data_IF_749049534598
#
_entry.id   IF_749049534598
#
_cell.length_a   1.000
_cell.length_b   1.000
_cell.length_c   1.000
_cell.angle_alpha   90.00
_cell.angle_beta   90.00
_cell.angle_gamma   90.00
#
_symmetry.space_group_name_H-M   'P 1'
#
loop_
_entity.id
_entity.type
_entity.pdbx_description
1 polymer ?
#
# COMPACT_ATOMS: atom_id res chain seq x y z
N UNK A 1 -13.58 -1.02 -3.84
CA UNK A 1 -13.76 -1.52 -2.56
C UNK A 1 -14.46 -1.83 -1.45
N UNK A 2 -15.27 -2.03 -0.84
CA UNK A 2 -16.28 -1.91 -0.30
C UNK A 2 -16.15 -2.20 1.45
N UNK A 3 -15.31 -2.65 1.71
CA UNK A 3 -14.55 -2.00 3.59
C UNK A 3 -13.35 -1.33 3.23
N UNK A 4 -12.89 -0.61 2.65
CA UNK A 4 -11.43 -0.44 2.38
C UNK A 4 -10.60 -0.25 3.69
N UNK A 5 -10.83 0.14 4.50
CA UNK A 5 -10.21 0.03 6.50
C UNK A 5 -9.75 -1.46 6.41
N UNK A 6 -10.22 -2.21 6.44
CA UNK A 6 -10.36 -3.57 6.49
C UNK A 6 -9.34 -4.64 4.88
N UNK A 7 -9.58 -4.02 4.12
CA UNK A 7 -8.69 -4.83 2.94
C UNK A 7 -7.63 -4.02 2.38
N UNK A 8 -7.35 -2.48 2.69
CA UNK A 8 -6.46 -1.71 1.91
C UNK A 8 -6.20 -0.70 3.05
N UNK A 9 -5.13 -0.75 4.01
CA UNK A 9 -4.71 -0.11 4.99
C UNK A 9 -3.91 1.28 4.44
N UNK A 10 -3.99 2.45 4.40
CA UNK A 10 -4.04 3.81 4.18
C UNK A 10 -3.85 5.20 5.21
N UNK A 11 -3.10 5.93 4.90
CA UNK A 11 -3.13 7.27 5.86
C UNK A 11 -4.52 7.94 4.84
N UNK A 12 -3.49 8.44 3.55
CA UNK A 12 -4.75 9.09 3.05
C UNK A 12 -5.51 7.73 2.15
N UNK A 13 -7.11 8.16 2.28
CA UNK A 13 -7.72 7.78 1.47
C UNK A 13 -8.13 8.04 0.12
N UNK A 14 -8.86 7.49 -0.94
CA UNK A 14 -9.04 7.76 -2.28
C UNK A 14 -9.86 8.86 -2.20
N UNK A 15 -10.17 9.49 -3.39
CA UNK A 15 -10.68 10.81 -3.52
C UNK A 15 -12.20 10.85 -3.56
N UNK A 16 -12.77 9.47 -3.22
CA UNK A 16 -14.21 8.55 -3.12
C UNK A 16 -14.36 8.15 -1.53
N UNK A 17 -13.14 7.94 -0.85
CA UNK A 17 -12.69 7.09 0.18
C UNK A 17 -13.26 8.01 1.20
N UNK A 18 -13.69 7.63 2.34
CA UNK A 18 -13.62 8.11 3.74
C UNK A 18 -12.14 7.97 4.92
N UNK A 19 -12.18 8.70 5.98
CA UNK A 19 -10.87 8.70 7.00
C UNK A 19 -11.67 7.31 7.49
N UNK A 20 -10.83 6.09 7.79
CA UNK A 20 -10.50 5.15 8.53
C UNK A 20 -10.90 5.24 9.67
N UNK A 21 -12.00 4.76 10.33
CA UNK A 21 -12.36 5.02 11.86
C UNK A 21 -11.72 4.10 12.95
N UNK A 22 -10.34 3.64 12.55
CA UNK A 22 -9.47 3.30 13.48
C UNK A 22 -8.31 3.48 12.98
N UNK A 23 -7.20 3.33 13.31
CA UNK A 23 -5.86 3.45 13.54
C UNK A 23 -5.13 2.63 11.66
N UNK A 24 -5.10 2.57 10.47
CA UNK A 24 -4.47 1.77 9.45
C UNK A 24 -3.45 0.06 10.37
N UNK A 25 -2.84 0.42 10.90
CA UNK A 25 -1.75 -0.24 11.74
C UNK A 25 -2.48 -1.13 12.05
N UNK A 26 -3.89 -1.20 13.10
CA UNK A 26 -4.83 -2.12 12.67
C UNK A 26 -5.29 -3.23 12.08
N UNK A 27 -5.69 -1.86 10.76
CA UNK A 27 -5.84 -3.29 9.51
C UNK A 27 -4.73 -3.74 9.25
N UNK A 28 -3.50 -3.68 9.26
CA UNK A 28 -2.41 -4.72 8.85
C UNK A 28 -2.17 -5.51 9.95
N UNK A 29 -2.74 -5.24 11.42
CA UNK A 29 -2.23 -6.61 12.43
C UNK A 29 -2.97 -7.65 11.95
N UNK A 30 -4.25 -7.02 12.05
CA UNK A 30 -5.47 -7.79 11.49
C UNK A 30 -5.57 -8.40 10.37
N UNK A 31 -4.88 -8.00 9.64
CA UNK A 31 -4.36 -9.24 8.08
C UNK A 31 -3.36 -10.21 8.53
N UNK A 32 -2.68 -9.94 9.14
CA UNK A 32 -1.71 -10.35 9.31
C UNK A 32 -1.75 -11.52 10.42
N UNK A 33 -2.32 -11.45 11.44
CA UNK A 33 -3.55 -12.77 12.39
C UNK A 33 -4.11 -13.55 11.21
N UNK A 34 -4.54 -12.90 10.22
CA UNK A 34 -5.98 -13.61 9.38
C UNK A 34 -4.84 -15.02 9.02
N UNK A 35 -3.54 -14.23 8.08
CA UNK A 35 -2.51 -15.24 7.61
C UNK A 35 -2.32 -16.39 8.29
N UNK A 36 -1.79 -15.49 9.61
CA UNK A 36 -1.20 -16.73 10.47
C UNK A 36 -2.44 -17.64 11.12
N UNK A 37 -3.60 -17.50 11.22
CA UNK A 37 -4.68 -18.35 11.33
C UNK A 37 -4.80 -19.15 10.45
N UNK A 38 -4.71 -18.50 8.99
CA UNK A 38 -5.06 -19.81 7.93
C UNK A 38 -3.80 -20.79 7.86
N UNK A 39 -2.36 -20.19 8.04
CA UNK A 39 -1.37 -21.14 8.03
C UNK A 39 -1.30 -22.10 9.29
N UNK A 40 -2.04 -21.70 10.18
CA UNK A 40 -1.75 -22.77 11.36
C UNK A 40 -2.38 -23.55 10.93
N UNK A 41 -4.03 -23.72 10.48
CA UNK A 41 -5.20 -24.60 10.09
C UNK A 41 -4.61 -24.99 8.97
N UNK A 42 -3.91 -24.69 8.07
CA UNK A 42 -3.52 -25.28 6.49
C UNK A 42 -2.22 -25.43 5.85
N UNK A 43 -1.32 -25.50 6.63
CA UNK A 43 0.33 -25.84 6.44
C UNK A 43 0.70 -25.91 5.21
N UNK A 44 0.02 -26.57 4.27
CA UNK A 44 0.42 -26.93 3.01
C UNK A 44 0.04 -26.04 2.02
N UNK A 45 -1.28 -25.03 2.54
CA UNK A 45 -1.55 -23.78 1.77
C UNK A 45 -0.56 -22.53 1.53
N UNK A 46 -0.34 -22.50 0.09
CA UNK A 46 0.43 -21.17 -0.18
C UNK A 46 -0.47 -19.83 0.54
N UNK A 47 0.78 -18.82 0.82
CA UNK A 47 -0.55 -17.88 1.61
C UNK A 47 0.23 -16.57 1.41
N UNK A 48 -0.52 -15.52 0.28
CA UNK A 48 0.36 -14.34 0.47
C UNK A 48 0.11 -13.20 1.28
N UNK A 49 0.84 -12.87 2.20
CA UNK A 49 0.02 -11.47 3.04
C UNK A 49 0.34 -10.31 2.14
N UNK A 50 -0.50 -9.28 2.64
CA UNK A 50 -0.99 -8.47 1.86
C UNK A 50 -1.02 -6.99 3.25
N UNK A 51 -1.63 -6.26 2.40
CA UNK A 51 -1.09 -4.75 3.48
C UNK A 51 -0.04 -4.16 3.94
N UNK A 52 1.30 -4.91 3.97
CA UNK A 52 2.43 -4.37 4.19
C UNK A 52 2.45 -2.81 3.55
N UNK A 53 2.31 -2.43 3.06
CA UNK A 53 3.29 -1.25 2.31
C UNK A 53 3.06 -0.13 3.31
N UNK A 54 1.62 -0.07 3.92
CA UNK A 54 1.62 0.94 4.82
C UNK A 54 2.58 0.62 6.15
N UNK A 55 3.71 0.03 6.51
CA UNK A 55 4.57 -0.34 7.11
C UNK A 55 5.94 0.55 6.71
N UNK A 56 5.57 0.87 5.32
CA UNK A 56 6.37 1.95 4.85
C UNK A 56 8.21 1.25 4.99
N UNK A 57 8.84 2.58 5.76
CA UNK A 57 10.46 1.98 6.41
C UNK A 57 10.43 0.62 6.73
N UNK A 58 9.74 0.33 7.72
CA UNK A 58 9.28 -1.08 8.43
C UNK A 58 9.05 -2.12 7.97
N UNK A 59 8.25 -2.08 6.31
CA UNK A 59 7.74 -3.46 5.79
C UNK A 59 8.82 -4.28 5.70
N UNK A 60 10.09 -4.45 5.25
CA UNK A 60 10.92 -5.31 5.29
C UNK A 60 11.52 -6.53 6.61
N UNK A 61 11.71 -5.27 7.96
CA UNK A 61 11.22 -6.16 8.93
C UNK A 61 10.23 -6.98 9.63
N UNK A 62 8.94 -6.47 9.53
CA UNK A 62 7.83 -7.03 9.33
C UNK A 62 7.45 -8.05 8.65
N UNK A 63 7.94 -8.21 7.24
CA UNK A 63 7.64 -9.25 6.09
C UNK A 63 8.67 -9.86 6.44
N UNK A 64 9.75 -9.90 7.09
CA UNK A 64 10.66 -11.18 7.51
C UNK A 64 10.65 -12.09 8.45
N UNK A 65 9.92 -11.32 9.13
CA UNK A 65 9.20 -11.77 11.06
C UNK A 65 7.91 -12.64 10.30
N UNK A 66 7.60 -12.29 9.57
CA UNK A 66 5.92 -13.23 9.32
C UNK A 66 5.90 -13.82 8.53
N UNK A 67 7.52 -14.19 7.48
CA UNK A 67 7.64 -15.25 6.20
C UNK A 67 8.85 -16.44 7.30
N UNK A 68 9.28 -16.02 8.39
CA UNK A 68 10.20 -16.72 9.15
C UNK A 68 9.67 -17.86 10.36
N UNK A 69 8.50 -17.03 10.67
CA UNK A 69 7.69 -17.71 11.54
C UNK A 69 6.40 -18.52 11.05
N UNK A 70 6.43 -18.21 9.97
CA UNK A 70 5.42 -19.20 8.98
C UNK A 70 3.66 -18.61 8.81
N UNK A 71 4.05 -17.47 9.62
CA UNK A 71 2.37 -16.63 9.62
C UNK A 71 2.24 -16.17 7.68
N UNK A 72 2.68 -16.28 7.14
CA UNK A 72 2.67 -16.19 5.07
C UNK A 72 3.67 -16.85 4.80
N UNK A 73 3.78 -16.92 3.14
CA UNK A 73 4.65 -18.04 2.54
C UNK A 73 5.79 -16.58 1.67
N UNK A 74 4.77 -15.72 1.43
CA UNK A 74 5.38 -14.44 1.14
C UNK A 74 4.56 -13.50 1.15
N UNK A 75 5.55 -12.06 1.01
CA UNK A 75 4.53 -10.51 0.92
C UNK A 75 4.52 -10.18 -0.21
N UNK A 76 3.29 -9.70 -0.67
CA UNK A 76 2.73 -9.12 -1.58
C UNK A 76 2.96 -7.72 -1.74
N UNK A 77 3.39 -7.12 -2.90
CA UNK A 77 3.21 -5.52 -3.07
C UNK A 77 3.00 -5.26 -3.84
N UNK A 78 1.78 -4.42 -4.11
CA UNK A 78 0.93 -3.27 -4.78
C UNK A 78 1.62 -2.50 -4.92
N UNK A 79 0.81 -1.14 -4.75
CA UNK A 79 1.38 0.03 -4.41
C UNK A 79 2.60 0.68 -4.29
N UNK A 80 3.44 -0.72 -3.39
CA UNK A 80 5.06 0.04 -3.33
C UNK A 80 5.80 -0.08 -4.29
N UNK A 81 4.94 -1.55 -5.54
CA UNK A 81 5.96 -1.33 -6.67
C UNK A 81 5.67 -0.52 -7.35
N UNK A 82 4.52 0.43 -7.72
CA UNK A 82 4.86 1.59 -8.50
C UNK A 82 5.49 2.77 -8.02
N UNK A 83 6.07 2.97 -7.20
CA UNK A 83 7.04 3.55 -6.72
C UNK A 83 8.69 3.70 -6.28
N UNK A 84 8.69 2.77 -6.14
CA UNK A 84 9.97 1.52 -5.37
C UNK A 84 9.91 0.17 -5.97
N UNK A 85 10.30 -0.31 -7.41
CA UNK A 85 9.88 -1.52 -8.28
C UNK A 85 11.13 -2.34 -7.61
N UNK A 86 12.07 -1.63 -7.60
CA UNK A 86 13.39 -2.41 -6.94
C UNK A 86 13.47 -3.13 -5.62
N UNK A 87 13.04 -2.71 -4.60
CA UNK A 87 12.47 -2.71 -3.28
C UNK A 87 12.90 -4.18 -3.07
N UNK A 88 12.53 -5.40 -2.87
CA UNK A 88 12.52 -6.60 -3.10
C UNK A 88 14.24 -6.87 -3.37
N UNK A 89 14.82 -6.46 -4.42
CA UNK A 89 16.09 -6.73 -5.02
C UNK A 89 17.39 -5.86 -3.75
N UNK A 90 16.71 -4.77 -3.43
CA UNK A 90 17.52 -4.05 -2.28
C UNK A 90 17.23 -4.09 -1.25
N UNK A 91 16.23 -5.32 -0.78
CA UNK A 91 16.40 -5.56 0.53
C UNK A 91 16.85 -6.40 0.71
N UNK A 92 16.98 -7.76 -0.28
CA UNK A 92 17.70 -9.22 -0.24
C UNK A 92 18.90 -8.80 -0.55
N UNK A 93 19.36 -7.96 -1.20
CA UNK A 93 21.20 -7.78 -1.09
C UNK A 93 21.48 -6.60 0.09
N UNK A 94 20.36 -6.32 1.22
CA UNK A 94 20.97 -5.68 2.45
C UNK A 94 21.22 -4.43 2.24
N UNK A 95 20.62 -3.37 0.74
CA UNK A 95 20.61 -2.23 0.00
C UNK A 95 19.98 -1.19 1.66
N UNK A 96 20.55 0.09 1.66
CA UNK A 96 19.73 1.09 2.95
C UNK A 96 18.35 1.06 1.18
N UNK A 97 17.44 1.37 2.36
CA UNK A 97 16.24 1.75 1.62
C UNK A 97 16.35 3.22 0.86
N UNK A 98 15.77 3.47 -0.07
CA UNK A 98 15.80 4.47 -1.11
C UNK A 98 14.60 5.25 -0.47
N UNK A 99 14.43 5.81 0.42
CA UNK A 99 13.37 6.27 1.38
C UNK A 99 12.79 7.79 0.41
N UNK A 100 13.09 8.34 -0.69
CA UNK A 100 12.48 8.83 -1.51
C UNK A 100 10.97 8.28 -2.38
N UNK A 101 11.37 6.97 -2.70
CA UNK A 101 10.80 5.95 -3.45
C UNK A 101 10.04 5.05 -2.58
N UNK A 102 9.57 4.88 -0.81
CA UNK A 102 8.80 4.54 -0.51
C UNK A 102 7.48 5.22 -0.55
N UNK A 103 5.88 3.79 -0.92
CA UNK A 103 4.89 4.62 -0.64
C UNK A 103 4.49 5.24 0.40
N UNK A 104 3.95 6.42 0.50
CA UNK A 104 3.49 6.98 1.52
C UNK A 104 1.88 6.86 1.22
N UNK A 105 1.64 5.89 0.88
CA UNK A 105 -0.16 5.79 1.32
C UNK A 105 -1.23 6.58 0.75
N UNK A 106 -0.30 7.36 -0.58
CA UNK A 106 -0.88 8.81 -1.16
C UNK A 106 -2.61 8.47 -1.87
N UNK A 107 -2.71 7.09 -2.17
CA UNK A 107 -4.09 6.37 -2.66
C UNK A 107 -4.12 7.23 -3.68
N UNK A 108 -3.57 7.38 -4.91
CA UNK A 108 -3.29 8.34 -6.02
C UNK A 108 -3.33 7.31 -7.18
N UNK A 109 -3.04 6.47 -6.59
CA UNK A 109 -2.99 4.74 -7.65
C UNK A 109 -4.24 4.12 -7.60
N UNK A 110 -5.19 4.55 -6.60
CA UNK A 110 -6.48 4.22 -6.59
C UNK A 110 -7.33 5.25 -7.35
N UNK A 111 -7.27 6.57 -6.75
CA UNK A 111 -7.77 8.16 -6.59
C UNK A 111 -7.79 7.94 -8.68
N UNK A 112 -7.04 7.72 -9.24
CA UNK A 112 -6.67 8.11 -10.58
C UNK A 112 -7.72 7.09 -11.56
N UNK A 113 -7.59 5.60 -11.59
CA UNK A 113 -8.28 5.04 -12.75
C UNK A 113 -9.62 5.13 -12.01
N UNK A 114 -10.11 5.73 -10.56
CA UNK A 114 -11.74 5.78 -10.60
C UNK A 114 -12.46 7.04 -10.89
N UNK A 115 -11.51 7.92 -11.66
CA UNK A 115 -12.02 8.88 -12.38
C UNK A 115 -11.73 9.19 -13.98
N UNK A 116 -10.97 8.21 -14.52
CA UNK A 116 -10.88 7.84 -15.91
C UNK A 116 -9.11 8.16 -16.18
N UNK A 117 -8.44 8.21 -15.08
CA UNK A 117 -6.93 8.69 -15.74
C UNK A 117 -6.12 7.61 -15.34
N UNK A 118 -4.97 7.10 -15.98
CA UNK A 118 -3.87 6.01 -16.01
C UNK A 118 -3.33 5.77 -14.43
N UNK A 119 -3.49 4.41 -14.32
CA UNK A 119 -2.89 4.38 -12.51
C UNK A 119 -1.82 4.07 -12.32
N UNK A 120 -1.28 5.17 -11.54
CA UNK A 120 0.39 4.88 -11.12
C UNK A 120 0.62 5.48 -10.05
N UNK A 121 1.88 5.98 -9.80
CA UNK A 121 2.76 6.87 -8.68
C UNK A 121 3.10 8.27 -9.00
N UNK A 122 1.66 9.21 -9.24
CA UNK A 122 1.84 10.86 -9.53
C UNK A 122 2.87 11.47 -8.24
N UNK A 123 2.88 10.79 -7.02
CA UNK A 123 3.53 12.02 -6.20
C UNK A 123 5.69 11.50 -6.31
N UNK A 124 5.96 10.45 -6.52
CA UNK A 124 6.89 9.19 -6.41
C UNK A 124 7.78 8.90 -7.37
N UNK A 125 7.09 8.41 -8.56
CA UNK A 125 7.43 7.74 -9.79
C UNK A 125 7.88 9.04 -10.90
N UNK A 126 8.83 8.95 -11.66
CA UNK A 126 9.09 10.14 -12.31
C UNK A 126 8.63 10.52 -13.39
N UNK A 127 8.50 9.39 -13.72
CA UNK A 127 7.38 9.46 -15.04
C UNK A 127 5.71 9.73 -15.18
N UNK A 128 5.22 9.04 -14.22
CA UNK A 128 4.25 9.42 -13.58
C UNK A 128 3.88 11.29 -13.02
N UNK A 129 5.11 11.61 -12.38
CA UNK A 129 4.97 12.77 -11.75
C UNK A 129 5.28 14.14 -13.08
N UNK A 130 5.96 13.48 -14.01
CA UNK A 130 5.83 14.66 -15.38
C UNK A 130 4.71 14.49 -15.99
N UNK A 131 3.55 13.60 -16.37
CA UNK A 131 2.31 13.50 -17.05
C UNK A 131 1.33 14.85 -16.72
N UNK A 132 0.92 15.18 -17.73
CA UNK A 132 -0.65 16.02 -17.75
C UNK A 132 -0.90 15.54 -16.77
N UNK A 133 -1.34 14.34 -16.87
CA UNK A 133 -2.82 13.58 -16.34
C UNK A 133 -2.57 13.65 -14.53
N UNK A 134 -0.63 14.34 -13.78
CA UNK A 134 -0.64 14.76 -12.59
C UNK A 134 -2.17 15.89 -12.44
N UNK A 135 -1.98 16.70 -13.30
CA UNK A 135 -2.53 18.04 -13.04
C UNK A 135 -4.18 17.77 -13.12
N UNK A 136 -4.73 16.84 -13.51
CA UNK A 136 -5.63 16.21 -13.67
C UNK A 136 -6.44 16.23 -12.61
N UNK A 137 -5.45 15.16 -12.09
CA UNK A 137 -5.61 14.12 -10.67
C UNK A 137 -5.33 15.34 -9.23
N UNK A 138 -4.65 16.14 -9.48
CA UNK A 138 -4.76 17.22 -8.10
C UNK A 138 -5.68 17.98 -8.69
N UNK A 139 -6.65 18.20 -9.04
CA UNK A 139 -7.58 19.24 -9.43
C UNK A 139 -9.01 17.99 -8.89
N UNK A 140 -8.94 16.69 -9.43
CA UNK A 140 -10.03 15.74 -8.88
C UNK A 140 -9.78 15.53 -7.22
N UNK A 141 -8.53 15.90 -6.63
CA UNK A 141 -8.27 15.52 -4.98
C UNK A 141 -8.33 16.65 -4.53
N UNK A 142 -8.98 18.29 -5.37
CA UNK A 142 -9.05 19.56 -4.38
C UNK A 142 -10.21 19.10 -4.10
N UNK A 143 -11.44 19.13 -5.41
CA UNK A 143 -12.40 18.78 -5.64
C UNK A 143 -13.62 17.63 -4.36
N UNK A 144 -12.34 16.35 -4.36
CA UNK A 144 -13.13 15.62 -3.03
C UNK A 144 -12.92 15.81 -1.54
N UNK A 145 -12.24 17.02 -1.70
CA UNK A 145 -11.61 17.98 -0.13
C UNK A 145 -12.83 18.61 0.19
N UNK A 146 -13.89 18.16 1.52
CA UNK A 146 -15.20 18.66 1.90
C UNK A 146 -15.00 19.57 2.01
N UNK A 147 -15.55 20.80 1.26
CA UNK A 147 -15.55 22.83 1.64
C UNK A 147 -15.44 22.74 3.01
N UNK A 148 -14.56 23.20 4.09
CA UNK A 148 -14.95 23.33 5.46
C UNK A 148 -15.66 24.11 5.23
N UNK A 149 -17.20 24.21 5.48
CA UNK A 149 -18.30 25.23 6.43
C UNK A 149 -17.93 25.79 7.10
#
# INVERSE_FOLDING_TARGET
>A
YYNPHIQRPAYFPPSDGYLPPEDPLVGVARQIAATARLKSKHPRTVVVGSGYTYLQDWLPNVAQAVVRTGMADSIGLGRMVLSYPDLPADVIAGEPLKRKQVCRTFSDCTTAPRNGIVSGCYPLDPFYKEMPEREELNQVKKEAVPKKG
#
